data_IF_611366009750
#
_entry.id   IF_611366009750
#
_cell.length_a   1.000
_cell.length_b   1.000
_cell.length_c   1.000
_cell.angle_alpha   90.00
_cell.angle_beta   90.00
_cell.angle_gamma   90.00
#
_symmetry.space_group_name_H-M   'P 1'
#
loop_
_entity.id
_entity.type
_entity.pdbx_description
1 polymer ?
#
# COMPACT_ATOMS: atom_id res chain seq x y z
N UNK A 1 50.51 -34.44 -47.56
CA UNK A 1 51.25 -35.41 -47.02
C UNK A 1 50.53 -35.68 -45.56
N UNK A 2 50.03 -36.73 -45.36
CA UNK A 2 49.04 -37.63 -44.26
C UNK A 2 50.35 -37.99 -43.28
N UNK A 3 49.47 -38.67 -41.64
CA UNK A 3 49.39 -40.11 -41.98
C UNK A 3 48.17 -39.97 -41.27
N UNK A 4 47.19 -41.23 -42.02
CA UNK A 4 47.45 -42.71 -41.64
C UNK A 4 48.22 -43.68 -40.44
N UNK A 5 47.75 -44.99 -39.89
CA UNK A 5 46.30 -45.54 -40.42
C UNK A 5 46.90 -46.59 -39.03
N UNK A 6 45.75 -47.16 -38.42
CA UNK A 6 46.00 -48.83 -38.11
C UNK A 6 44.52 -48.91 -37.14
N UNK A 7 43.45 -49.78 -36.89
CA UNK A 7 43.18 -50.64 -37.90
C UNK A 7 42.82 -51.88 -37.64
N UNK A 8 42.28 -52.52 -37.19
CA UNK A 8 41.73 -54.13 -36.81
C UNK A 8 40.50 -54.46 -36.37
N UNK A 9 39.06 -54.84 -37.82
CA UNK A 9 38.71 -55.97 -37.67
C UNK A 9 37.82 -56.57 -36.63
N UNK A 10 36.76 -57.02 -36.71
CA UNK A 10 35.64 -58.25 -37.03
C UNK A 10 34.48 -57.83 -36.96
N UNK A 11 33.46 -58.13 -38.34
CA UNK A 11 32.38 -58.93 -38.83
C UNK A 11 31.42 -58.61 -37.38
N UNK A 12 30.51 -58.76 -38.15
CA UNK A 12 28.95 -58.78 -39.45
C UNK A 12 27.70 -58.02 -38.79
N UNK A 13 27.44 -56.85 -40.28
CA UNK A 13 26.71 -57.75 -41.21
C UNK A 13 25.37 -57.83 -41.01
N UNK A 14 23.77 -57.94 -40.97
CA UNK A 14 23.47 -57.46 -42.11
C UNK A 14 21.52 -57.54 -41.98
N UNK A 15 21.45 -56.07 -41.82
CA UNK A 15 20.17 -55.99 -43.23
C UNK A 15 18.69 -56.48 -42.78
N UNK A 16 17.96 -55.18 -42.84
CA UNK A 16 16.22 -54.82 -43.55
C UNK A 16 16.03 -56.13 -43.05
N UNK A 17 13.96 -56.24 -43.45
CA UNK A 17 13.06 -56.28 -43.98
C UNK A 17 11.77 -56.06 -42.76
N UNK A 18 10.99 -55.25 -43.47
CA UNK A 18 9.69 -54.97 -44.02
C UNK A 18 8.55 -55.10 -43.30
N UNK A 19 7.81 -54.29 -42.70
CA UNK A 19 6.09 -54.67 -42.68
C UNK A 19 5.36 -55.94 -42.22
N UNK A 20 4.88 -55.58 -41.52
CA UNK A 20 3.16 -56.41 -41.05
C UNK A 20 2.29 -55.84 -40.10
N UNK A 21 1.66 -55.00 -40.20
CA UNK A 21 0.16 -54.72 -39.22
C UNK A 21 -0.04 -55.21 -37.80
N UNK A 22 0.00 -54.87 -37.10
CA UNK A 22 -1.01 -54.54 -35.82
C UNK A 22 -1.01 -53.31 -35.01
N UNK A 23 -2.75 -53.08 -35.46
CA UNK A 23 -3.18 -52.11 -35.06
C UNK A 23 -3.68 -53.04 -33.32
N UNK A 24 -3.22 -52.27 -32.77
CA UNK A 24 -3.28 -52.32 -31.24
C UNK A 24 -3.65 -51.79 -30.78
N UNK A 25 -4.99 -50.87 -30.87
CA UNK A 25 -5.60 -49.91 -29.92
C UNK A 25 -5.86 -50.52 -28.41
N UNK A 26 -4.68 -49.76 -27.73
CA UNK A 26 -4.66 -49.93 -26.40
C UNK A 26 -5.11 -48.62 -25.70
N UNK A 27 -6.57 -49.10 -25.14
CA UNK A 27 -7.27 -48.07 -24.36
C UNK A 27 -6.69 -48.29 -22.96
N UNK A 28 -5.63 -47.81 -22.23
CA UNK A 28 -5.22 -47.73 -21.04
C UNK A 28 -6.23 -46.55 -20.52
N UNK A 29 -6.91 -46.30 -20.34
CA UNK A 29 -7.94 -45.59 -18.79
C UNK A 29 -7.45 -45.82 -17.99
N UNK A 30 -6.22 -46.10 -17.26
CA UNK A 30 -5.19 -45.99 -15.62
C UNK A 30 -5.90 -44.86 -15.68
N UNK A 31 -6.86 -45.34 -14.28
CA UNK A 31 -7.11 -44.65 -13.24
C UNK A 31 -6.10 -43.91 -12.60
N UNK A 32 -6.01 -42.83 -12.87
CA UNK A 32 -4.88 -42.02 -11.76
C UNK A 32 -5.26 -41.85 -10.72
N UNK A 33 -5.17 -42.05 -9.75
CA UNK A 33 -5.45 -41.79 -8.38
C UNK A 33 -5.64 -40.42 -8.30
N UNK A 34 -6.77 -39.82 -8.47
CA UNK A 34 -7.44 -38.65 -8.33
C UNK A 34 -6.87 -38.08 -6.84
N UNK A 35 -6.03 -37.05 -6.97
CA UNK A 35 -5.01 -36.52 -5.64
C UNK A 35 -6.40 -36.10 -4.78
N UNK A 36 -6.42 -36.61 -4.12
CA UNK A 36 -7.53 -36.17 -2.82
C UNK A 36 -6.96 -34.93 -2.51
N UNK A 37 -7.25 -33.60 -2.29
CA UNK A 37 -7.13 -32.57 -2.25
C UNK A 37 -6.79 -32.77 -0.47
N UNK A 38 -5.68 -32.32 -0.26
CA UNK A 38 -5.14 -32.67 0.88
C UNK A 38 -6.18 -30.99 1.69
N UNK A 39 -6.79 -31.56 2.84
CA UNK A 39 -7.78 -30.87 3.20
C UNK A 39 -6.85 -29.35 3.67
N UNK A 40 -6.77 -28.29 3.39
CA UNK A 40 -5.67 -27.56 3.70
C UNK A 40 -5.74 -26.98 5.00
N UNK A 41 -5.45 -27.58 6.20
CA UNK A 41 -5.52 -27.95 7.53
C UNK A 41 -5.74 -26.10 8.04
N UNK A 42 -6.99 -25.96 7.99
CA UNK A 42 -7.70 -24.43 8.44
C UNK A 42 -6.69 -23.83 9.46
N UNK A 43 -5.59 -23.17 9.13
CA UNK A 43 -4.43 -22.28 10.49
C UNK A 43 -5.90 -21.82 10.90
N UNK A 44 -5.70 -21.75 12.24
CA UNK A 44 -6.82 -21.32 13.27
C UNK A 44 -5.77 -19.89 13.39
N UNK A 45 -6.48 -18.68 13.28
CA UNK A 45 -6.19 -17.65 13.93
C UNK A 45 -5.77 -17.66 15.44
N UNK A 46 -4.74 -17.33 16.01
CA UNK A 46 -4.02 -17.23 17.40
C UNK A 46 -3.47 -15.62 17.38
N UNK A 47 -3.85 -15.23 19.18
CA UNK A 47 -3.33 -13.49 19.27
C UNK A 47 -2.33 -13.95 20.58
N UNK A 48 -1.81 -12.97 20.27
CA UNK A 48 -0.52 -13.45 21.40
C UNK A 48 -0.02 -11.44 22.09
N UNK A 49 0.34 -11.49 22.98
CA UNK A 49 0.85 -10.38 23.80
C UNK A 49 2.64 -10.47 24.20
N UNK A 50 3.45 -9.60 23.53
CA UNK A 50 4.63 -9.79 23.98
C UNK A 50 4.97 -8.64 24.66
N UNK A 51 5.71 -9.15 25.86
CA UNK A 51 5.94 -7.66 26.50
C UNK A 51 7.24 -7.55 26.02
N UNK A 52 7.98 -5.79 26.35
CA UNK A 52 8.82 -5.54 26.44
C UNK A 52 10.44 -6.02 26.91
N UNK A 53 11.15 -6.64 26.18
CA UNK A 53 12.55 -6.94 26.89
C UNK A 53 13.56 -6.04 27.56
N UNK A 54 13.29 -4.64 26.36
CA UNK A 54 14.24 -3.74 27.24
C UNK A 54 13.29 -2.05 26.95
N UNK A 55 13.45 -1.24 27.69
CA UNK A 55 13.26 -0.20 27.12
C UNK A 55 14.46 1.19 27.99
N UNK A 56 14.58 2.47 26.65
CA UNK A 56 15.39 3.48 27.33
C UNK A 56 14.30 4.77 26.49
N UNK A 57 14.88 5.82 27.07
CA UNK A 57 14.87 6.98 26.24
C UNK A 57 16.36 7.96 25.77
N UNK A 58 16.30 8.75 25.00
CA UNK A 58 16.96 9.66 24.79
C UNK A 58 16.73 11.09 25.27
N UNK A 59 18.02 12.19 25.74
CA UNK A 59 17.41 13.70 26.15
C UNK A 59 18.42 14.65 25.31
N UNK A 60 17.96 15.39 24.49
CA UNK A 60 18.87 16.02 23.74
C UNK A 60 19.51 17.08 24.18
N UNK A 61 18.87 17.29 25.62
CA UNK A 61 20.09 17.93 26.46
C UNK A 61 21.25 17.38 27.31
N UNK A 62 20.73 16.19 27.18
CA UNK A 62 22.12 15.07 28.15
C UNK A 62 22.50 14.17 27.26
N UNK A 63 23.31 14.78 25.78
CA UNK A 63 23.46 14.03 24.95
C UNK A 63 24.39 12.66 24.78
N UNK A 64 25.07 12.50 25.62
CA UNK A 64 25.41 11.73 25.53
C UNK A 64 25.18 10.27 27.22
N UNK A 65 24.21 10.96 27.46
CA UNK A 65 23.97 9.78 28.95
C UNK A 65 23.08 9.29 28.36
N UNK A 66 23.21 7.66 28.97
CA UNK A 66 21.88 6.51 28.64
C UNK A 66 20.97 6.76 29.78
N UNK A 67 19.74 6.36 29.52
CA UNK A 67 18.82 6.48 30.13
C UNK A 67 17.88 4.95 30.34
N UNK A 68 18.26 3.94 30.59
CA UNK A 68 17.38 2.51 30.07
C UNK A 68 16.85 2.15 31.65
N UNK A 69 16.11 0.79 31.06
CA UNK A 69 15.59 0.13 31.92
C UNK A 69 14.42 1.15 33.16
N UNK A 70 13.89 2.29 32.52
CA UNK A 70 13.25 3.45 33.23
C UNK A 70 11.88 3.46 33.30
N UNK A 71 11.22 3.37 34.93
CA UNK A 71 10.28 3.40 35.69
C UNK A 71 8.97 4.14 34.41
N UNK A 72 9.88 5.30 33.99
CA UNK A 72 9.12 6.16 33.36
C UNK A 72 9.55 6.66 31.79
N UNK A 73 9.08 6.09 31.23
CA UNK A 73 9.81 6.89 29.47
C UNK A 73 9.11 8.35 29.09
N UNK A 74 10.22 8.98 28.72
CA UNK A 74 9.77 10.03 28.32
C UNK A 74 9.61 10.35 26.73
N UNK A 75 8.66 10.92 26.65
CA UNK A 75 8.83 11.68 25.04
C UNK A 75 7.64 12.96 24.51
N UNK A 76 8.61 13.85 23.67
CA UNK A 76 7.81 14.93 23.40
C UNK A 76 8.21 14.91 21.99
N UNK A 77 7.80 16.05 21.22
CA UNK A 77 8.55 16.35 19.57
C UNK A 77 9.92 17.05 19.36
N UNK A 78 10.52 17.48 20.54
CA UNK A 78 12.31 18.05 20.29
C UNK A 78 13.55 17.79 21.41
N UNK A 79 13.09 16.77 22.33
CA UNK A 79 13.64 16.57 23.52
C UNK A 79 13.94 15.19 23.52
N UNK A 80 12.79 14.66 23.88
CA UNK A 80 12.46 12.96 24.06
C UNK A 80 12.06 12.04 23.15
N UNK A 81 12.94 11.03 22.66
CA UNK A 81 12.32 9.97 22.58
C UNK A 81 12.52 8.66 22.78
N UNK A 82 11.26 7.82 23.20
CA UNK A 82 11.22 6.52 24.20
C UNK A 82 11.61 5.80 22.98
N UNK A 83 12.14 4.66 23.31
CA UNK A 83 12.84 2.81 22.75
C UNK A 83 12.20 2.21 23.21
N UNK A 84 11.77 1.24 22.56
CA UNK A 84 11.29 -0.25 23.35
C UNK A 84 12.13 -1.35 22.38
N UNK A 85 12.53 -2.52 23.03
CA UNK A 85 12.62 -4.01 22.49
C UNK A 85 11.67 -4.57 22.66
N UNK A 86 11.40 -5.54 22.10
CA UNK A 86 10.54 -7.07 22.11
C UNK A 86 11.37 -7.93 21.44
N UNK A 87 11.25 -9.06 22.75
CA UNK A 87 11.63 -10.47 21.96
C UNK A 87 11.13 -11.07 20.45
N UNK A 88 11.92 -11.80 19.73
CA UNK A 88 11.05 -12.18 18.23
C UNK A 88 10.03 -13.11 18.88
N UNK A 89 8.93 -13.03 17.90
CA UNK A 89 7.81 -13.66 17.27
C UNK A 89 7.62 -14.96 16.65
N UNK A 90 7.95 -15.89 17.42
CA UNK A 90 8.08 -17.50 16.30
C UNK A 90 7.04 -17.52 15.29
N UNK A 91 7.15 -17.53 14.36
CA UNK A 91 5.89 -17.83 12.99
C UNK A 91 5.85 -18.96 13.07
N UNK A 92 4.91 -20.10 12.79
CA UNK A 92 4.90 -21.58 12.12
C UNK A 92 5.11 -21.10 10.84
N UNK A 93 5.59 -22.04 9.73
CA UNK A 93 5.47 -22.03 8.40
C UNK A 93 3.69 -22.11 7.96
N UNK A 94 3.59 -21.18 7.37
CA UNK A 94 2.24 -20.71 6.78
C UNK A 94 1.89 -19.56 7.75
N UNK A 95 2.34 -19.23 8.64
CA UNK A 95 1.81 -17.88 9.02
C UNK A 95 2.27 -16.78 9.41
N UNK A 96 1.43 -15.68 9.14
CA UNK A 96 1.66 -14.46 8.79
C UNK A 96 1.22 -13.35 9.98
N UNK A 97 1.73 -12.39 10.54
CA UNK A 97 1.07 -11.13 11.25
C UNK A 97 0.14 -10.54 10.41
N UNK A 98 -1.40 -10.90 11.10
CA UNK A 98 -2.87 -10.20 10.02
C UNK A 98 -2.60 -8.75 10.85
N UNK A 99 -2.45 -9.15 12.09
CA UNK A 99 -2.81 -7.38 12.84
C UNK A 99 -1.50 -7.08 14.04
N UNK A 100 -1.78 -6.46 14.24
CA UNK A 100 -0.26 -5.84 15.09
C UNK A 100 -0.54 -4.27 15.69
N UNK A 101 -0.69 -4.02 17.50
CA UNK A 101 -0.77 -3.09 18.17
C UNK A 101 0.38 -2.83 18.90
N UNK A 102 0.66 -1.45 19.43
CA UNK A 102 1.61 -1.76 20.57
C UNK A 102 0.61 -0.66 21.44
N UNK A 103 0.52 -1.70 23.23
CA UNK A 103 0.23 -1.23 23.91
C UNK A 103 0.86 -0.41 24.86
N UNK A 104 0.71 1.20 24.83
CA UNK A 104 1.51 1.77 26.25
C UNK A 104 0.42 2.15 27.45
N UNK A 105 0.88 2.38 28.50
CA UNK A 105 0.43 2.81 29.82
C UNK A 105 0.88 4.10 29.74
N UNK A 106 -0.20 5.23 29.59
CA UNK A 106 0.11 6.93 29.95
C UNK A 106 0.26 7.28 31.57
N UNK A 107 1.49 7.48 31.86
CA UNK A 107 1.15 7.83 33.59
C UNK A 107 0.58 9.12 33.54
N UNK A 108 1.04 9.92 32.50
CA UNK A 108 0.56 11.66 32.59
C UNK A 108 0.79 12.24 31.69
N UNK A 109 0.08 13.01 30.21
CA UNK A 109 0.54 13.15 29.50
C UNK A 109 -0.29 15.16 29.55
N UNK A 110 0.36 15.64 29.23
CA UNK A 110 0.35 17.33 29.21
C UNK A 110 -0.26 17.69 27.76
N UNK A 111 -1.76 18.35 27.81
CA UNK A 111 -2.28 19.18 27.33
C UNK A 111 -2.47 17.65 26.23
N UNK A 112 -3.07 16.94 26.10
CA UNK A 112 -3.37 15.79 25.57
C UNK A 112 -3.65 15.71 24.41
N UNK A 113 -4.88 17.06 24.09
CA UNK A 113 -5.32 17.32 22.96
C UNK A 113 -4.45 17.26 21.60
N UNK A 114 -3.16 17.77 22.24
CA UNK A 114 -2.19 18.66 21.14
C UNK A 114 -1.40 17.66 20.76
N UNK A 115 -1.57 16.82 18.98
CA UNK A 115 -0.56 16.15 18.59
C UNK A 115 -0.78 14.98 18.88
N UNK A 116 -0.34 13.95 18.40
CA UNK A 116 -0.21 12.44 18.37
C UNK A 116 0.85 11.69 18.85
N UNK A 117 0.85 10.38 19.51
CA UNK A 117 1.94 9.47 19.36
C UNK A 117 2.35 9.15 18.20
N UNK A 118 3.07 8.66 17.98
CA UNK A 118 4.08 8.20 16.65
C UNK A 118 4.97 6.79 16.65
N UNK A 119 4.94 6.07 16.58
CA UNK A 119 5.59 4.67 16.67
C UNK A 119 6.26 4.23 15.43
N UNK A 120 7.79 4.29 15.44
CA UNK A 120 8.02 4.32 14.00
C UNK A 120 9.43 2.79 14.29
N UNK A 121 9.60 2.16 13.39
CA UNK A 121 10.17 1.02 13.00
C UNK A 121 12.06 1.80 13.73
N UNK A 122 12.71 0.60 14.23
CA UNK A 122 14.05 1.11 14.50
C UNK A 122 15.01 0.32 13.23
N UNK A 123 15.83 0.36 12.67
CA UNK A 123 16.40 -0.38 11.22
C UNK A 123 17.74 -1.23 12.20
N UNK A 124 18.44 0.08 12.96
CA UNK A 124 19.42 -0.30 13.54
C UNK A 124 19.64 -0.85 15.03
N UNK A 125 20.57 -1.84 15.18
CA UNK A 125 20.57 -2.55 16.81
C UNK A 125 20.37 -1.11 17.70
N UNK A 126 20.02 -1.41 18.66
CA UNK A 126 20.85 -0.64 19.87
C UNK A 126 20.50 -1.34 21.27
N UNK A 127 21.67 -1.11 22.05
CA UNK A 127 21.90 -1.37 23.34
C UNK A 127 21.77 -0.32 24.26
N UNK A 128 20.05 -0.74 25.04
CA UNK A 128 20.03 0.50 26.28
C UNK A 128 20.96 1.16 27.01
N UNK A 129 22.87 -0.03 27.11
CA UNK A 129 23.83 1.11 28.07
C UNK A 129 24.43 1.99 27.32
N UNK A 130 24.03 2.09 25.56
CA UNK A 130 24.99 2.84 24.76
C UNK A 130 23.97 3.88 24.12
N UNK A 131 23.19 3.51 24.06
CA UNK A 131 21.72 4.20 23.76
C UNK A 131 22.10 5.89 24.27
N UNK A 132 22.25 6.64 23.16
CA UNK A 132 22.01 8.00 24.14
C UNK A 132 21.28 8.96 22.77
N UNK A 133 21.33 10.38 23.03
CA UNK A 133 21.05 11.04 22.14
C UNK A 133 21.96 10.96 20.64
N UNK A 134 23.32 11.10 21.42
CA UNK A 134 24.57 11.13 19.91
C UNK A 134 24.43 10.06 19.31
N UNK A 135 24.03 9.04 19.98
CA UNK A 135 24.40 7.61 19.45
C UNK A 135 22.70 6.93 19.19
N UNK A 136 22.02 7.58 18.81
CA UNK A 136 20.92 7.47 19.13
C UNK A 136 19.99 6.33 17.23
N UNK A 137 20.15 5.29 17.57
CA UNK A 137 19.87 4.20 15.90
C UNK A 137 18.95 5.12 15.07
N UNK A 138 19.30 4.53 13.74
CA UNK A 138 18.45 4.60 12.72
C UNK A 138 17.04 4.27 12.63
N UNK A 139 15.91 5.10 11.99
CA UNK A 139 14.78 4.61 12.10
C UNK A 139 13.78 4.52 10.89
N UNK A 140 13.77 3.02 10.55
CA UNK A 140 12.59 3.22 9.64
C UNK A 140 11.18 3.75 9.46
N UNK A 141 10.30 3.31 8.74
CA UNK A 141 8.65 3.83 8.26
C UNK A 141 8.20 3.92 10.14
N UNK A 142 7.31 4.99 9.45
CA UNK A 142 6.00 5.54 10.27
C UNK A 142 5.35 3.64 10.33
N UNK A 143 5.03 3.28 11.51
CA UNK A 143 3.78 1.78 11.36
C UNK A 143 2.76 2.60 12.56
N UNK A 144 2.30 3.55 12.97
CA UNK A 144 1.32 3.80 13.93
C UNK A 144 1.26 5.06 14.15
N UNK A 145 0.09 5.71 14.26
CA UNK A 145 -0.19 6.66 15.35
C UNK A 145 -1.27 6.95 16.06
N UNK A 146 -1.32 7.60 17.14
CA UNK A 146 -2.86 7.31 17.98
C UNK A 146 -2.93 9.13 18.65
N UNK A 147 -4.43 9.52 18.70
CA UNK A 147 -4.30 10.47 19.81
C UNK A 147 -3.89 10.27 20.89
N UNK A 148 -3.74 11.10 21.56
CA UNK A 148 -3.25 10.56 23.20
C UNK A 148 -3.99 10.75 24.50
N UNK A 149 -3.98 10.08 25.32
CA UNK A 149 -5.27 10.33 26.47
C UNK A 149 -4.34 11.15 27.57
N UNK A 150 -5.35 11.42 29.11
CA UNK A 150 -4.18 12.34 29.67
C UNK A 150 -3.43 10.93 30.49
N UNK A 151 -4.08 9.87 30.95
CA UNK A 151 -3.77 9.07 31.34
C UNK A 151 -4.36 7.57 31.45
N UNK A 152 -3.64 6.56 31.61
CA UNK A 152 -4.06 5.55 31.56
C UNK A 152 -3.88 4.14 29.85
N UNK A 153 -4.32 3.07 29.67
CA UNK A 153 -3.85 2.32 28.53
C UNK A 153 -4.36 2.82 27.35
N UNK A 154 -3.21 3.15 26.57
CA UNK A 154 -3.82 3.42 24.99
C UNK A 154 -3.27 2.33 24.25
N UNK A 155 -3.64 1.98 22.96
CA UNK A 155 -3.45 1.39 22.08
C UNK A 155 -3.16 2.04 20.96
N UNK A 156 -1.70 1.78 20.22
CA UNK A 156 -1.53 2.33 18.76
C UNK A 156 -1.98 1.40 17.93
N UNK A 157 -3.05 1.30 17.06
CA UNK A 157 -2.86 0.38 16.29
C UNK A 157 -1.45 0.37 15.09
N UNK A 158 -0.77 -0.76 14.43
CA UNK A 158 0.09 -0.62 13.74
C UNK A 158 -0.54 -1.07 11.95
N UNK A 159 0.06 -0.47 10.90
CA UNK A 159 -0.14 -0.96 9.98
C UNK A 159 0.84 -2.53 9.64
N UNK A 160 -0.15 -3.75 9.42
CA UNK A 160 0.74 -4.36 9.88
C UNK A 160 1.32 -5.38 8.71
N UNK A 161 0.69 -4.05 7.82
CA UNK A 161 1.15 -5.05 6.19
C UNK A 161 3.16 -3.86 6.12
N UNK A 162 3.00 -2.75 7.06
CA UNK A 162 4.24 -2.18 7.18
C UNK A 162 5.09 -3.03 8.46
N UNK A 163 4.50 -3.06 9.29
CA UNK A 163 5.06 -3.92 10.57
C UNK A 163 5.43 -4.73 10.36
N UNK A 164 5.10 -5.97 10.17
CA UNK A 164 5.54 -7.24 9.75
C UNK A 164 6.51 -7.28 9.76
N UNK A 165 7.76 -7.37 8.63
CA UNK A 165 8.82 -7.23 8.47
C UNK A 165 9.66 -6.72 9.72
N UNK A 166 9.40 -6.10 10.24
CA UNK A 166 9.91 -5.30 11.51
C UNK A 166 9.42 -6.40 13.07
N UNK A 167 8.64 -7.06 13.13
CA UNK A 167 7.85 -8.08 14.27
C UNK A 167 8.37 -9.26 14.54
N UNK A 168 8.68 -10.08 13.24
CA UNK A 168 8.44 -11.44 13.25
C UNK A 168 10.31 -11.84 14.02
N UNK A 169 11.31 -11.20 13.54
CA UNK A 169 12.55 -10.67 14.13
C UNK A 169 12.85 -10.68 15.37
N UNK A 170 12.02 -9.86 16.10
CA UNK A 170 12.07 -9.30 17.26
C UNK A 170 12.06 -7.82 16.62
N UNK A 171 11.03 -6.80 17.50
CA UNK A 171 10.54 -5.52 17.23
C UNK A 171 11.67 -4.57 18.08
N UNK A 172 12.19 -3.52 17.29
CA UNK A 172 12.72 -2.82 18.05
C UNK A 172 11.36 -0.86 17.29
N UNK A 173 11.32 -0.45 18.39
CA UNK A 173 10.17 0.74 18.12
C UNK A 173 10.61 1.96 18.93
N UNK A 174 10.75 2.66 18.33
CA UNK A 174 10.60 4.60 18.57
C UNK A 174 9.66 4.80 18.47
N UNK A 175 9.00 5.23 19.75
CA UNK A 175 7.52 6.17 20.48
C UNK A 175 8.30 7.43 20.71
N UNK A 176 7.65 8.46 19.66
CA UNK A 176 7.75 10.21 20.03
C UNK A 176 6.14 10.77 20.29
N UNK A 177 6.15 11.69 20.50
CA UNK A 177 5.18 12.58 20.44
C UNK A 177 5.05 14.25 19.00
N UNK A 178 3.95 13.88 18.16
CA UNK A 178 4.41 14.81 16.86
C UNK A 178 3.28 15.82 17.07
N UNK A 179 3.86 16.73 16.36
CA UNK A 179 2.50 18.30 16.50
C UNK A 179 2.22 19.14 18.05
N UNK A 180 3.28 18.80 18.85
CA UNK A 180 3.40 19.70 20.28
C UNK A 180 4.90 19.07 21.04
N UNK A 181 5.25 20.08 21.40
CA UNK A 181 6.36 20.59 22.51
C UNK A 181 5.95 19.86 24.10
N UNK A 182 5.19 19.81 24.17
CA UNK A 182 4.16 19.05 25.67
C UNK A 182 5.04 17.37 25.81
N UNK A 183 5.20 17.21 26.96
CA UNK A 183 5.69 16.12 27.64
C UNK A 183 4.47 15.04 27.78
N UNK A 184 4.78 13.98 27.43
CA UNK A 184 4.22 12.85 27.98
C UNK A 184 5.32 12.13 28.64
N UNK A 185 4.36 11.44 29.70
CA UNK A 185 5.31 10.06 30.55
C UNK A 185 4.29 8.92 30.28
N UNK A 186 5.39 7.87 29.72
CA UNK A 186 4.62 6.27 30.19
C UNK A 186 5.40 5.76 31.31
N UNK A 187 4.54 4.81 32.02
CA UNK A 187 4.90 3.57 32.43
C UNK A 187 5.38 2.34 31.70
N UNK A 188 6.56 2.48 32.80
CA UNK A 188 7.30 1.19 31.80
C UNK A 188 6.17 -0.13 31.69
N UNK A 189 5.49 -0.56 32.45
CA UNK A 189 4.21 -1.71 32.65
C UNK A 189 2.44 -1.09 33.01
N UNK A 190 2.07 -1.46 32.25
CA UNK A 190 1.67 -2.63 31.18
C UNK A 190 1.98 -1.92 30.04
N UNK A 191 3.54 -2.29 28.93
CA UNK A 191 3.91 -2.35 27.87
C UNK A 191 3.60 -3.09 26.90
N UNK A 192 3.01 -3.56 25.96
CA UNK A 192 3.72 -4.77 25.22
C UNK A 192 3.21 -4.67 23.82
N UNK A 193 3.21 -5.78 22.95
CA UNK A 193 2.55 -5.69 21.52
C UNK A 193 1.60 -6.46 21.43
N UNK A 194 0.48 -6.13 20.81
CA UNK A 194 -0.27 -7.19 20.85
C UNK A 194 -0.99 -7.65 19.47
N UNK A 195 -0.83 -8.56 18.98
CA UNK A 195 -0.29 -9.52 17.63
C UNK A 195 -2.15 -10.41 17.51
N UNK A 196 -2.23 -10.21 16.10
CA UNK A 196 -3.03 -11.06 15.88
C UNK A 196 -2.05 -12.33 14.72
N UNK A 197 -2.13 -13.61 14.57
CA UNK A 197 -1.03 -14.36 13.46
C UNK A 197 -2.59 -15.13 12.99
N UNK A 198 -2.22 -14.87 11.50
CA UNK A 198 -3.08 -16.19 10.70
C UNK A 198 -2.22 -16.83 9.72
N UNK A 199 -3.57 -17.63 8.90
CA UNK A 199 -2.86 -17.83 7.69
C UNK A 199 -1.92 -16.55 6.68
N UNK A 200 -0.78 -17.11 6.30
CA UNK A 200 -0.29 -15.81 5.21
C UNK A 200 -1.09 -16.37 4.00
N UNK A 201 -1.47 -17.28 3.51
CA UNK A 201 -2.57 -16.74 2.17
C UNK A 201 -4.13 -16.44 2.07
N UNK A 202 -4.24 -16.16 3.64
CA UNK A 202 -5.55 -15.82 3.79
C UNK A 202 -5.13 -14.08 4.26
N UNK A 203 -3.96 -14.08 5.22
CA UNK A 203 -3.48 -12.70 4.66
C UNK A 203 -3.17 -11.95 3.52
N UNK A 204 -2.51 -12.82 2.84
CA UNK A 204 -1.78 -12.11 1.39
C UNK A 204 -3.29 -11.44 0.55
N UNK A 205 -4.14 -12.68 0.82
CA UNK A 205 -5.54 -12.53 -0.09
C UNK A 205 -6.69 -11.37 0.96
N UNK A 206 -6.54 -11.47 2.27
CA UNK A 206 -7.07 -10.15 3.01
C UNK A 206 -6.40 -8.91 2.25
N UNK A 207 -4.48 -9.12 2.33
CA UNK A 207 -4.53 -7.83 1.82
C UNK A 207 -4.36 -7.50 0.04
N UNK A 208 -5.17 -8.40 -0.58
CA UNK A 208 -5.03 -8.66 -2.55
C UNK A 208 -6.58 -7.91 -2.44
N UNK A 209 -7.31 -8.17 -1.21
CA UNK A 209 -8.66 -7.53 -0.86
C UNK A 209 -8.36 -6.55 -0.68
N UNK A 210 -8.78 -5.28 -1.87
CA UNK A 210 -9.45 -3.62 -1.93
C UNK A 210 -10.51 -4.19 -0.57
N UNK A 211 -10.83 -2.97 0.36
CA UNK A 211 -11.98 -3.02 0.88
C UNK A 211 -13.26 -3.26 0.14
N UNK A 212 -13.55 -4.40 -0.82
CA UNK A 212 -15.26 -4.67 -0.85
C UNK A 212 -15.80 -4.95 0.42
N UNK A 213 -15.77 -3.82 0.98
CA UNK A 213 -17.32 -3.51 1.57
C UNK A 213 -18.36 -3.99 0.95
N UNK A 214 -19.09 -5.24 1.12
CA UNK A 214 -20.26 -5.33 0.50
C UNK A 214 -21.15 -4.24 1.07
N UNK A 215 -20.69 -2.91 -0.08
CA UNK A 215 -21.96 -2.05 -0.37
C UNK A 215 -23.08 -2.22 -0.26
N UNK A 216 -23.84 -2.80 0.61
CA UNK A 216 -25.24 -2.74 0.86
C UNK A 216 -25.52 -1.12 0.27
N UNK A 217 -26.66 -1.03 -0.51
CA UNK A 217 -26.64 0.19 -1.33
C UNK A 217 -26.78 1.64 -0.03
N UNK A 218 -26.01 1.83 0.43
CA UNK A 218 -25.57 2.92 0.68
C UNK A 218 -25.61 4.56 0.37
N UNK A 219 -26.89 4.54 0.02
CA UNK A 219 -26.87 6.10 -0.49
C UNK A 219 -26.88 6.80 0.86
N UNK A 220 -25.82 7.57 0.70
CA UNK A 220 -25.93 8.55 1.88
C UNK A 220 -27.02 9.87 1.30
N UNK A 221 -28.23 9.79 1.80
CA UNK A 221 -29.77 10.87 1.87
C UNK A 221 -28.98 11.81 1.55
N UNK A 222 -29.21 12.93 0.72
CA UNK A 222 -29.62 14.10 0.98
C UNK A 222 -27.93 14.80 0.56
N UNK A 223 -26.88 14.65 0.31
CA UNK A 223 -25.50 15.46 0.17
C UNK A 223 -24.85 14.44 -1.02
N UNK A 224 -24.69 15.22 -2.43
CA UNK A 224 -23.43 14.42 -3.40
C UNK A 224 -22.19 14.21 -2.35
N UNK A 225 -21.77 12.72 -2.96
CA UNK A 225 -20.40 12.91 -2.19
C UNK A 225 -19.68 12.25 -3.41
N UNK A 226 -18.24 13.73 -3.24
CA UNK A 226 -17.50 13.15 -4.33
C UNK A 226 -16.20 12.37 -3.82
N UNK A 227 -15.70 11.79 -4.59
CA UNK A 227 -14.01 10.71 -3.97
C UNK A 227 -13.16 12.00 -4.32
N UNK A 228 -11.74 12.11 -4.27
CA UNK A 228 -10.95 12.63 -5.06
C UNK A 228 -10.56 11.88 -6.02
N UNK A 229 -10.47 12.48 -7.42
CA UNK A 229 -10.13 11.77 -8.84
C UNK A 229 -8.64 12.21 -9.36
N UNK A 230 -7.58 11.36 -9.60
CA UNK A 230 -6.31 11.33 -9.91
C UNK A 230 -5.94 11.16 -11.31
N UNK A 231 -5.93 11.65 -12.08
CA UNK A 231 -5.83 10.98 -13.20
C UNK A 231 -4.70 10.28 -14.13
N UNK A 232 -3.26 11.11 -13.14
CA UNK A 232 -2.16 10.32 -13.77
C UNK A 232 -2.11 8.66 -12.81
N UNK A 233 -2.96 8.06 -12.16
CA UNK A 233 -3.04 6.55 -12.11
C UNK A 233 -4.50 6.09 -12.77
N UNK A 234 -4.80 5.83 -13.73
CA UNK A 234 -5.94 5.26 -14.32
C UNK A 234 -5.78 3.28 -14.42
N UNK A 235 -6.81 2.84 -14.44
CA UNK A 235 -6.71 1.29 -14.55
C UNK A 235 -5.59 1.29 -15.63
N UNK A 236 -5.39 1.33 -16.77
CA UNK A 236 -3.87 1.21 -17.79
C UNK A 236 -3.43 2.62 -18.44
N UNK A 237 -1.84 2.28 -18.23
CA UNK A 237 -1.35 3.25 -18.98
C UNK A 237 -1.07 3.19 -20.39
N UNK A 238 -0.61 1.77 -20.43
CA UNK A 238 -0.48 1.60 -22.04
C UNK A 238 -1.28 0.36 -22.68
N UNK A 239 -2.62 -0.11 -22.26
CA UNK A 239 -3.33 -1.25 -22.64
C UNK A 239 -2.46 -2.22 -22.78
N UNK A 240 -1.70 -2.51 -22.07
CA UNK A 240 -0.90 -3.93 -22.06
C UNK A 240 -1.60 -5.13 -21.40
N UNK A 241 -0.78 -6.24 -20.85
CA UNK A 241 -0.95 -7.06 -20.04
C UNK A 241 -0.60 -6.68 -18.40
N UNK A 242 -0.87 -6.70 -17.62
CA UNK A 242 -0.58 -6.26 -16.12
C UNK A 242 1.02 -6.87 -15.41
N UNK A 243 1.23 -8.17 -16.15
CA UNK A 243 2.41 -8.27 -16.07
C UNK A 243 3.88 -7.85 -16.80
N UNK A 244 3.73 -6.82 -17.89
CA UNK A 244 4.21 -6.23 -19.06
C UNK A 244 3.76 -5.08 -18.83
N UNK A 245 3.03 -4.54 -18.36
CA UNK A 245 2.26 -2.74 -18.24
C UNK A 245 3.19 -1.70 -17.54
N UNK A 246 2.88 -0.51 -17.63
CA UNK A 246 4.20 0.48 -17.51
C UNK A 246 3.78 0.20 -15.61
N UNK A 247 2.88 -0.11 -15.26
CA UNK A 247 2.52 -0.10 -13.87
C UNK A 247 3.56 -1.35 -13.27
N UNK A 248 3.61 -2.48 -14.16
CA UNK A 248 4.62 -3.46 -13.55
C UNK A 248 5.95 -3.25 -13.89
N UNK A 249 5.99 -2.98 -14.82
CA UNK A 249 7.76 -2.55 -15.30
C UNK A 249 8.05 -1.22 -14.64
N UNK A 250 7.71 0.01 -14.44
CA UNK A 250 8.10 1.27 -14.15
C UNK A 250 7.62 1.15 -12.58
N UNK A 251 5.91 1.59 -12.48
CA UNK A 251 5.97 2.07 -10.65
C UNK A 251 5.93 1.15 -9.80
N UNK A 252 6.20 -0.19 -10.02
CA UNK A 252 6.22 -0.93 -9.01
C UNK A 252 7.56 -1.93 -8.73
N UNK A 253 8.57 -1.71 -9.44
CA UNK A 253 9.35 -2.12 -10.03
C UNK A 253 10.47 -1.02 -9.19
N UNK A 254 11.21 -1.81 -8.11
CA UNK A 254 12.28 -0.53 -7.71
C UNK A 254 13.39 -0.32 -8.95
N UNK A 255 13.82 -0.92 -9.87
CA UNK A 255 14.66 -0.73 -10.95
C UNK A 255 13.93 -0.34 -11.94
N UNK A 256 12.64 0.06 -12.31
CA UNK A 256 11.96 0.74 -12.82
C UNK A 256 12.03 2.25 -13.08
N UNK A 257 11.38 3.05 -14.09
CA UNK A 257 11.73 4.14 -14.26
C UNK A 257 13.58 4.90 -14.30
N UNK A 258 14.65 4.07 -14.56
CA UNK A 258 16.09 4.12 -14.45
C UNK A 258 16.12 4.18 -12.62
N UNK A 259 15.59 3.18 -12.40
CA UNK A 259 15.66 3.36 -10.70
C UNK A 259 15.40 4.35 -10.02
N UNK A 260 14.71 5.27 -10.86
CA UNK A 260 14.88 7.04 -9.76
C UNK A 260 14.25 6.57 -8.24
N UNK A 261 12.65 5.65 -8.16
CA UNK A 261 12.43 5.34 -6.97
C UNK A 261 12.88 4.13 -6.19
N UNK A 262 14.30 3.64 -7.01
CA UNK A 262 15.05 2.52 -5.98
C UNK A 262 14.74 2.24 -4.40
N UNK A 263 15.47 3.46 -4.36
CA UNK A 263 16.10 3.89 -2.34
C UNK A 263 14.28 3.84 -1.74
N UNK A 264 13.63 4.05 -1.99
CA UNK A 264 12.15 3.35 -1.29
C UNK A 264 11.51 2.63 -2.16
N UNK A 265 11.50 1.34 -3.25
CA UNK A 265 11.55 0.25 -3.48
C UNK A 265 10.64 0.16 -4.78
N UNK A 266 10.33 1.16 -5.47
CA UNK A 266 9.38 1.66 -6.53
C UNK A 266 8.59 3.00 -6.13
N UNK A 267 8.25 3.40 -6.63
CA UNK A 267 6.77 4.79 -7.44
C UNK A 267 5.83 4.36 -6.44
N UNK A 268 5.53 3.12 -6.70
CA UNK A 268 4.10 2.92 -6.22
C UNK A 268 3.92 1.68 -5.08
N UNK A 269 3.11 1.22 -4.30
CA UNK A 269 3.32 -0.17 -3.39
C UNK A 269 2.10 -1.10 -4.37
N UNK A 270 0.97 -0.38 -4.49
CA UNK A 270 -0.12 -1.20 -5.50
C UNK A 270 -0.04 -0.39 -6.54
N UNK A 271 -1.71 -1.04 -7.23
CA UNK A 271 -2.03 -0.45 -8.51
C UNK A 271 -3.27 -0.49 -8.66
N UNK A 272 -4.25 0.12 -9.79
CA UNK A 272 -5.21 -0.89 -9.69
C UNK A 272 -5.79 -1.94 -10.24
N UNK A 273 -6.62 -2.77 -10.20
CA UNK A 273 -6.74 -4.51 -10.68
C UNK A 273 -6.82 -4.11 -12.35
N UNK A 274 -5.82 -4.48 -12.83
CA UNK A 274 -5.34 -5.63 -13.73
C UNK A 274 -6.64 -6.09 -14.51
N UNK A 275 -6.74 -5.75 -16.18
CA UNK A 275 -7.34 -6.41 -16.90
C UNK A 275 -6.29 -6.49 -18.18
N UNK A 276 -7.24 -7.48 -19.19
CA UNK A 276 -6.69 -7.78 -20.33
C UNK A 276 -6.76 -6.72 -21.43
N UNK A 277 -5.58 -6.02 -22.28
CA UNK A 277 -6.31 -5.30 -23.85
C UNK A 277 -7.11 -5.27 -24.18
N UNK A 278 -7.26 -3.80 -24.41
CA UNK A 278 -8.95 -3.42 -25.27
C UNK A 278 -8.80 -2.81 -26.11
N UNK A 279 -9.93 -3.62 -27.45
CA UNK A 279 -9.49 -2.31 -28.81
C UNK A 279 -9.73 -0.97 -28.39
N UNK A 280 -9.59 -0.31 -29.23
CA UNK A 280 -10.70 1.03 -29.35
C UNK A 280 -9.79 1.78 -28.39
N UNK A 281 -10.99 2.61 -27.79
CA UNK A 281 -10.42 3.86 -27.17
C UNK A 281 -10.49 3.13 -25.56
N UNK A 282 -9.66 2.67 -25.24
CA UNK A 282 -9.11 1.84 -24.22
C UNK A 282 -9.10 2.83 -22.91
N UNK A 283 -8.94 4.13 -22.95
CA UNK A 283 -8.94 5.19 -21.79
C UNK A 283 -10.82 5.50 -21.56
N UNK A 284 -11.23 5.63 -22.38
CA UNK A 284 -12.90 5.94 -22.39
C UNK A 284 -13.69 4.59 -21.76
N UNK A 285 -12.90 3.29 -22.24
CA UNK A 285 -13.31 2.05 -22.06
C UNK A 285 -13.11 2.00 -20.21
N UNK A 286 -12.02 2.18 -19.54
CA UNK A 286 -11.26 2.06 -18.74
C UNK A 286 -12.44 3.05 -17.68
N UNK A 287 -12.27 4.28 -17.94
CA UNK A 287 -13.25 5.50 -17.22
C UNK A 287 -14.59 5.01 -17.06
N UNK A 288 -15.16 4.79 -18.10
CA UNK A 288 -16.41 4.22 -17.91
C UNK A 288 -16.55 3.21 -16.82
N UNK A 289 -15.89 2.35 -16.82
CA UNK A 289 -15.63 0.92 -15.45
C UNK A 289 -15.46 1.63 -14.14
N UNK A 290 -14.49 2.72 -14.30
CA UNK A 290 -14.48 2.98 -12.90
C UNK A 290 -15.25 4.42 -12.54
N UNK A 291 -15.99 4.34 -13.74
CA UNK A 291 -17.34 5.79 -13.11
C UNK A 291 -18.50 4.51 -12.56
N UNK A 292 -18.50 3.54 -13.03
CA UNK A 292 -19.56 2.12 -12.48
C UNK A 292 -19.52 1.98 -11.07
N UNK A 293 -17.59 1.31 -10.87
CA UNK A 293 -17.21 1.63 -9.41
C UNK A 293 -17.75 2.30 -8.68
N UNK A 294 -17.24 3.42 -8.71
CA UNK A 294 -17.23 4.03 -8.12
C UNK A 294 -19.07 4.59 -7.68
N UNK A 295 -20.10 4.75 -8.59
CA UNK A 295 -21.26 4.36 -8.39
C UNK A 295 -21.83 3.50 -7.39
N UNK A 296 -21.32 2.17 -7.99
CA UNK A 296 -21.41 0.91 -7.26
C UNK A 296 -21.04 0.83 -5.79
N UNK A 297 -20.28 1.75 -5.44
CA UNK A 297 -19.56 2.09 -3.52
C UNK A 297 -20.42 3.03 -3.27
N UNK A 298 -21.66 3.81 -4.01
CA UNK A 298 -22.49 4.76 -3.13
C UNK A 298 -22.00 6.37 -3.49
N UNK A 299 -20.60 6.55 -4.65
CA UNK A 299 -20.59 7.79 -5.06
C UNK A 299 -21.31 8.71 -5.90
N UNK A 300 -21.46 9.69 -5.32
CA UNK A 300 -22.03 10.32 -6.33
C UNK A 300 -21.51 11.13 -7.54
N UNK A 301 -20.55 11.40 -7.50
CA UNK A 301 -19.01 11.77 -8.92
C UNK A 301 -17.86 11.62 -7.95
N UNK A 302 -16.67 12.36 -8.88
CA UNK A 302 -15.68 12.64 -8.75
C UNK A 302 -15.01 13.87 -8.43
N UNK A 303 -14.36 14.57 -7.50
CA UNK A 303 -13.55 15.87 -7.39
C UNK A 303 -12.34 15.50 -8.57
N UNK A 304 -12.31 16.17 -9.69
CA UNK A 304 -11.10 15.49 -10.51
C UNK A 304 -10.17 16.71 -10.67
N UNK A 305 -8.75 15.84 -10.15
CA UNK A 305 -6.91 16.97 -9.92
C UNK A 305 -6.74 17.20 -11.34
N UNK A 306 -7.01 18.67 -11.88
CA UNK A 306 -6.51 19.20 -13.03
C UNK A 306 -5.04 19.55 -13.10
N UNK A 307 -4.55 18.90 -13.34
CA UNK A 307 -2.89 19.30 -13.08
C UNK A 307 -2.42 20.14 -14.52
N UNK A 308 -3.05 20.03 -15.43
CA UNK A 308 -2.43 21.02 -16.71
C UNK A 308 -3.88 21.44 -17.68
N UNK A 309 -3.55 22.48 -17.91
CA UNK A 309 -4.79 23.11 -19.17
C UNK A 309 -3.68 23.05 -20.50
N UNK A 310 -2.39 22.05 -21.02
CA UNK A 310 -2.41 21.53 -22.31
C UNK A 310 -3.50 20.75 -22.79
N UNK A 311 -3.88 20.92 -23.67
CA UNK A 311 -4.97 20.40 -24.10
C UNK A 311 -4.71 18.78 -24.90
N UNK A 312 -2.92 19.15 -25.03
CA UNK A 312 -2.31 17.73 -25.95
C UNK A 312 -1.84 16.97 -24.83
N UNK A 313 -1.80 17.00 -23.53
CA UNK A 313 -1.53 16.64 -22.08
C UNK A 313 -2.38 15.49 -21.52
N UNK A 314 -1.66 14.08 -21.35
CA UNK A 314 -2.48 13.09 -20.95
C UNK A 314 -3.53 13.25 -20.09
N UNK A 315 -3.13 13.85 -19.31
CA UNK A 315 -3.80 14.11 -18.20
C UNK A 315 -5.22 14.55 -18.58
N UNK A 316 -4.52 15.98 -19.37
CA UNK A 316 -6.02 16.75 -19.87
C UNK A 316 -6.86 15.87 -20.47
N UNK A 317 -6.70 14.43 -21.12
CA UNK A 317 -7.16 14.15 -22.86
C UNK A 317 -8.20 13.33 -21.16
N UNK A 318 -7.69 12.62 -20.21
CA UNK A 318 -7.91 12.22 -19.35
C UNK A 318 -9.24 12.78 -18.40
N UNK A 319 -9.35 13.46 -18.25
CA UNK A 319 -9.80 14.32 -17.76
C UNK A 319 -11.35 15.10 -18.48
N UNK A 320 -10.93 15.17 -19.69
CA UNK A 320 -11.92 15.00 -20.78
C UNK A 320 -12.59 14.39 -21.21
N UNK A 321 -12.00 12.69 -21.13
CA UNK A 321 -12.69 11.41 -21.26
C UNK A 321 -13.57 11.01 -19.93
N UNK A 322 -13.07 11.26 -18.48
CA UNK A 322 -13.97 11.11 -17.28
C UNK A 322 -15.16 11.97 -17.75
N UNK A 323 -15.00 12.96 -17.95
CA UNK A 323 -16.52 14.02 -18.09
C UNK A 323 -17.15 12.99 -19.10
N UNK A 324 -17.00 12.78 -20.06
CA UNK A 324 -17.38 12.42 -21.16
C UNK A 324 -18.27 10.91 -20.13
N UNK A 325 -17.25 9.70 -19.97
CA UNK A 325 -17.56 8.57 -19.26
C UNK A 325 -19.06 8.90 -18.26
N UNK A 326 -18.71 9.84 -17.54
CA UNK A 326 -19.47 10.32 -16.26
C UNK A 326 -21.23 11.14 -17.36
N UNK A 327 -20.77 11.57 -18.07
CA UNK A 327 -22.12 12.58 -19.08
C UNK A 327 -22.74 10.99 -19.64
N UNK A 328 -22.16 9.89 -19.97
CA UNK A 328 -22.84 8.76 -20.72
C UNK A 328 -23.67 7.94 -19.39
N UNK A 329 -23.06 8.18 -18.17
CA UNK A 329 -23.50 7.40 -16.96
C UNK A 329 -24.71 8.01 -16.63
N UNK A 330 -24.90 9.40 -16.74
CA UNK A 330 -26.01 10.19 -16.25
C UNK A 330 -26.16 11.13 -15.41
N UNK A 331 -26.97 10.30 -14.20
CA UNK A 331 -25.99 10.67 -12.58
C UNK A 331 -25.25 10.79 -11.80
N UNK A 332 -24.34 10.69 -12.53
CA UNK A 332 -22.72 10.81 -12.25
C UNK A 332 -22.23 12.13 -12.40
N UNK A 333 -21.36 12.83 -11.19
CA UNK A 333 -20.74 13.86 -11.55
C UNK A 333 -19.57 14.20 -11.41
N UNK A 334 -19.13 15.00 -11.91
CA UNK A 334 -17.69 15.44 -12.35
C UNK A 334 -17.25 16.90 -11.58
N UNK A 335 -16.98 17.35 -10.49
CA UNK A 335 -16.40 18.30 -10.02
C UNK A 335 -14.79 19.07 -10.67
N UNK A 336 -15.46 20.50 -10.97
CA UNK A 336 -13.59 20.45 -11.47
C UNK A 336 -12.81 21.09 -10.13
N UNK A 337 -11.40 20.39 -10.07
CA UNK A 337 -10.61 20.62 -8.86
C UNK A 337 -8.76 21.05 -9.77
N UNK A 338 -9.08 22.59 -10.14
CA UNK A 338 -7.45 22.64 -10.59
C UNK A 338 -6.36 22.61 -9.48
N UNK A 339 -5.46 21.97 -9.43
CA UNK A 339 -4.57 21.80 -8.52
C UNK A 339 -3.71 22.92 -8.93
N UNK A 340 -3.60 23.89 -8.03
CA UNK A 340 -2.79 25.34 -7.84
C UNK A 340 -1.47 25.35 -7.57
N UNK A 341 -0.81 24.04 -6.77
CA UNK A 341 0.55 24.27 -7.37
C UNK A 341 1.13 23.37 -8.24
N UNK A 342 0.30 22.38 -9.10
CA UNK A 342 1.11 22.33 -10.15
C UNK A 342 0.35 23.08 -11.59
N UNK A 343 -0.51 24.08 -11.75
CA UNK A 343 -1.03 24.86 -12.58
C UNK A 343 -1.03 26.57 -11.64
N UNK A 344 0.68 26.56 -11.20
CA UNK A 344 1.27 27.71 -10.90
C UNK A 344 1.66 28.85 -12.13
N UNK A 345 1.78 29.71 -12.03
CA UNK A 345 1.99 30.85 -12.98
C UNK A 345 1.05 30.81 -14.31
N UNK A 346 -0.51 30.35 -14.25
CA UNK A 346 -1.12 30.05 -15.19
C UNK A 346 -1.96 31.51 -14.78
N UNK A 347 -2.53 32.45 -15.88
CA UNK A 347 -3.03 33.54 -15.73
C UNK A 347 -4.39 33.29 -15.06
N UNK A 348 -5.80 34.24 -14.95
CA UNK A 348 -6.81 34.25 -14.46
C UNK A 348 -7.52 34.10 -16.16
N UNK A 349 -7.30 34.73 -16.76
CA UNK A 349 -8.11 34.43 -18.49
C UNK A 349 -7.80 32.97 -19.09
N UNK A 350 -6.08 32.26 -18.88
CA UNK A 350 -6.22 30.79 -19.08
C UNK A 350 -7.15 29.52 -18.34
N UNK A 351 -6.86 30.39 -16.86
CA UNK A 351 -7.99 29.57 -16.16
C UNK A 351 -9.32 29.13 -16.17
N UNK A 352 -9.82 30.67 -16.55
CA UNK A 352 -11.32 31.04 -16.84
C UNK A 352 -11.54 30.40 -17.86
N UNK A 353 -10.90 30.25 -18.94
CA UNK A 353 -10.91 29.82 -20.50
C UNK A 353 -10.84 28.00 -20.14
N UNK A 354 -9.91 27.20 -20.04
CA UNK A 354 -9.75 26.05 -19.42
C UNK A 354 -11.18 25.46 -18.82
N UNK A 355 -11.63 26.17 -17.34
CA UNK A 355 -12.99 25.67 -16.56
C UNK A 355 -13.46 25.39 -17.38
N UNK A 356 -14.05 26.33 -18.29
CA UNK A 356 -15.25 26.95 -18.97
C UNK A 356 -15.56 25.99 -20.28
N UNK A 357 -14.06 25.63 -20.56
CA UNK A 357 -13.84 24.54 -21.93
C UNK A 357 -14.88 23.43 -21.39
N UNK A 358 -14.45 22.59 -20.16
CA UNK A 358 -14.70 21.81 -19.38
C UNK A 358 -16.07 21.55 -19.12
N UNK A 359 -16.51 22.90 -18.46
CA UNK A 359 -17.60 23.11 -17.88
C UNK A 359 -18.89 22.98 -19.10
N UNK A 360 -18.22 22.76 -20.62
CA UNK A 360 -19.60 22.35 -21.31
C UNK A 360 -19.81 21.32 -21.14
N UNK A 361 -19.30 20.16 -20.56
CA UNK A 361 -19.87 18.98 -20.49
C UNK A 361 -21.19 19.05 -19.16
N UNK A 362 -22.07 18.18 -19.94
CA UNK A 362 -23.24 18.21 -18.52
C UNK A 362 -22.78 17.38 -17.74
N UNK A 363 -21.93 16.21 -17.70
CA UNK A 363 -21.64 15.82 -16.07
C UNK A 363 -20.82 16.73 -15.35
N UNK A 364 -20.34 18.19 -15.68
CA UNK A 364 -19.63 18.84 -14.95
C UNK A 364 -20.87 19.28 -13.47
N UNK A 365 -20.25 19.22 -12.56
CA UNK A 365 -21.01 19.36 -11.20
C UNK A 365 -21.44 20.53 -11.11
N UNK A 366 -22.98 20.95 -11.24
CA UNK A 366 -23.44 22.36 -10.71
C UNK A 366 -24.39 22.18 -9.82
N UNK A 367 -24.70 23.96 -8.80
CA UNK A 367 -25.69 24.11 -8.06
C UNK A 367 -26.79 24.13 -8.64
N UNK A 368 -28.13 24.37 -8.21
CA UNK A 368 -29.30 24.18 -8.34
C UNK A 368 -29.51 25.76 -9.04
N UNK A 369 -28.82 26.98 -8.98
CA UNK A 369 -28.57 28.19 -9.68
C UNK A 369 -27.99 27.90 -11.31
N UNK A 370 -27.21 26.90 -11.24
CA UNK A 370 -26.27 26.31 -12.67
C UNK A 370 -25.08 26.65 -12.70
N UNK A 371 -24.79 27.45 -11.58
CA UNK A 371 -22.98 27.64 -11.06
C UNK A 371 -22.26 26.37 -11.35
N UNK A 372 -21.23 26.43 -11.94
CA UNK A 372 -20.34 25.52 -12.00
C UNK A 372 -19.53 25.64 -10.40
N UNK A 373 -19.61 24.27 -9.73
CA UNK A 373 -18.99 24.03 -8.96
C UNK A 373 -17.10 24.25 -9.01
N UNK A 374 -16.33 24.48 -8.77
CA UNK A 374 -14.55 24.71 -8.60
C UNK A 374 -14.71 24.49 -7.38
N UNK A 375 -13.64 23.58 -7.23
CA UNK A 375 -13.16 23.51 -5.98
C UNK A 375 -11.39 23.09 -6.34
N UNK A 376 -10.56 24.72 -6.05
CA UNK A 376 -9.25 24.41 -6.28
C UNK A 376 -8.48 23.80 -4.95
N UNK A 377 -7.46 22.94 -5.65
CA UNK A 377 -6.40 22.08 -4.73
C UNK A 377 -5.50 23.09 -4.61
N UNK A 378 -4.98 23.44 -2.99
CA UNK A 378 -4.21 24.50 -2.55
C UNK A 378 -4.16 25.83 -2.74
N UNK A 379 -5.00 26.51 -2.82
CA UNK A 379 -5.41 27.70 -3.47
C UNK A 379 -5.31 28.92 -2.61
#
# INVERSE_FOLDING_TARGET
MPPTLGGTRIRRSLTAFASALAVLTLTFVGALPTATRSSAATLVTRNTNVGVAANAYTDSKHRKTSHRNVSTPKLDKSRYASYFAFPAVPLNPGEAISRAAVVVNIRKATKPSQGVLKVRAVTSGWNGGKLSYKNRPKLGPVLGTARIKAKGLLTITLDAKVAAPYLAKGARLQITRTGSKYLVKLASKPTYLKLSIGDAQAVASEQAKQPQQTAADAKITGKPVFAHYFPPYPISLDNQLGTKDYYAVNYLSPTGENSKFAWCGGLLRDRPLTRSPLSGDFWLADLRTEVAQAKKAGLSGFAVDILTFNTSDRNWVLVEKLLQAAQEAGDFKIMLQPDMSALSGVSTTQFATAIASLAKYGSAYRLGSGAVVVSPFLA
#
